data_IF_359520338783
#
_entry.id   IF_359520338783
#
_cell.length_a   1.000
_cell.length_b   1.000
_cell.length_c   1.000
_cell.angle_alpha   90.00
_cell.angle_beta   90.00
_cell.angle_gamma   90.00
#
_symmetry.space_group_name_H-M   'P 1'
#
loop_
_entity.id
_entity.type
_entity.pdbx_description
1 polymer ?
#
# COMPACT_ATOMS: atom_id res chain seq x y z
N UNK A 1 -5.73 -5.16 8.67
CA UNK A 1 -5.60 -5.25 7.17
C UNK A 1 -6.65 -5.84 6.86
N UNK A 2 -7.80 -5.93 5.82
CA UNK A 2 -8.70 -6.77 5.16
C UNK A 2 -8.28 -6.77 3.82
N UNK A 3 -7.27 -8.29 3.29
CA UNK A 3 -6.63 -8.18 2.12
C UNK A 3 -7.73 -9.49 1.42
N UNK A 4 -7.82 -9.19 0.14
CA UNK A 4 -8.51 -10.12 -0.80
C UNK A 4 -7.26 -10.61 -1.71
N UNK A 5 -6.83 -11.59 -1.53
CA UNK A 5 -6.59 -12.47 -2.51
C UNK A 5 -7.26 -13.32 -3.65
N UNK A 6 -6.88 -13.10 -4.69
CA UNK A 6 -7.32 -13.86 -5.99
C UNK A 6 -6.07 -14.86 -6.30
N UNK A 7 -6.16 -16.26 -6.15
CA UNK A 7 -5.02 -16.47 -6.66
C UNK A 7 -5.37 -18.27 -6.86
N UNK A 8 -5.01 -19.09 -7.73
CA UNK A 8 -4.72 -20.44 -7.79
C UNK A 8 -3.43 -21.20 -7.09
N UNK A 9 -1.93 -20.30 -6.77
CA UNK A 9 -0.64 -20.49 -6.79
C UNK A 9 -0.71 -21.22 -5.73
N UNK A 10 -0.16 -22.17 -4.80
CA UNK A 10 -0.35 -22.46 -3.22
C UNK A 10 1.08 -21.67 -2.65
N UNK A 11 2.14 -21.45 -3.97
CA UNK A 11 2.94 -20.39 -3.34
C UNK A 11 3.08 -18.88 -3.41
N UNK A 12 2.02 -18.50 -3.88
CA UNK A 12 1.28 -17.31 -3.68
C UNK A 12 0.81 -17.13 -2.59
N UNK A 13 -0.09 -18.59 -2.61
CA UNK A 13 -1.09 -18.57 -1.13
C UNK A 13 -0.33 -18.11 0.37
N UNK A 14 0.67 -19.77 0.23
CA UNK A 14 1.67 -18.98 1.37
C UNK A 14 2.76 -18.05 1.83
N UNK A 15 3.06 -17.38 1.02
CA UNK A 15 3.89 -16.22 0.61
C UNK A 15 2.94 -14.95 0.79
N UNK A 16 2.18 -14.92 0.28
CA UNK A 16 0.95 -13.65 0.85
C UNK A 16 0.68 -13.77 2.56
N UNK A 17 0.35 -15.15 2.85
CA UNK A 17 0.16 -15.41 4.44
C UNK A 17 0.60 -15.63 5.33
N UNK A 18 2.42 -15.31 4.74
CA UNK A 18 3.19 -14.94 5.93
C UNK A 18 3.97 -13.46 5.66
N UNK A 19 3.19 -12.77 4.77
CA UNK A 19 3.36 -11.52 4.73
C UNK A 19 2.52 -10.52 5.50
N UNK A 20 1.22 -10.74 5.46
CA UNK A 20 0.18 -10.57 5.77
C UNK A 20 -0.06 -10.99 7.50
N UNK A 21 0.26 -11.98 7.83
CA UNK A 21 1.07 -12.26 9.40
C UNK A 21 1.92 -10.90 9.65
N UNK A 22 2.69 -10.89 9.62
CA UNK A 22 3.59 -9.98 9.72
C UNK A 22 3.40 -8.67 10.47
N UNK A 23 2.25 -8.38 9.81
CA UNK A 23 2.07 -7.02 9.76
C UNK A 23 0.32 -7.24 10.26
N UNK A 24 -0.12 -7.88 10.94
CA UNK A 24 -1.73 -8.66 11.73
C UNK A 24 -2.69 -8.09 10.67
N UNK A 25 -2.58 -8.37 9.66
CA UNK A 25 -3.82 -8.64 8.28
C UNK A 25 -3.84 -10.02 8.23
N UNK A 26 -5.73 -9.73 7.85
CA UNK A 26 -6.47 -10.76 7.48
C UNK A 26 -6.51 -10.84 6.00
N UNK A 27 -6.33 -12.09 5.61
CA UNK A 27 -6.56 -12.70 3.88
C UNK A 27 -7.71 -13.05 3.91
N UNK A 28 -8.44 -12.80 2.97
CA UNK A 28 -9.75 -13.53 2.55
C UNK A 28 -9.23 -14.75 1.58
N UNK A 29 -8.91 -15.70 0.95
CA UNK A 29 -8.48 -16.31 -0.28
C UNK A 29 -9.27 -16.86 -1.19
N UNK A 30 -9.47 -16.70 -2.47
CA UNK A 30 -10.65 -16.90 -3.22
C UNK A 30 -10.02 -17.14 -4.16
N UNK A 31 -10.67 -17.98 -5.20
CA UNK A 31 -9.64 -18.88 -6.39
C UNK A 31 -10.50 -18.10 -7.43
N UNK A 32 -12.24 -17.75 -7.35
CA UNK A 32 -13.07 -17.54 -8.15
C UNK A 32 -14.07 -16.08 -7.87
N UNK A 33 -13.88 -15.41 -8.48
CA UNK A 33 -14.76 -14.17 -7.82
C UNK A 33 -16.37 -14.44 -7.10
N UNK A 34 -16.91 -15.58 -7.62
CA UNK A 34 -17.99 -15.91 -7.01
C UNK A 34 -18.34 -16.38 -5.84
N UNK A 35 -17.07 -16.79 -5.18
CA UNK A 35 -16.99 -17.22 -3.93
C UNK A 35 -16.70 -15.70 -2.98
N UNK A 36 -16.64 -14.78 -3.53
CA UNK A 36 -16.04 -13.48 -2.67
C UNK A 36 -17.52 -13.58 -1.44
N UNK A 37 -17.44 -13.03 -0.21
CA UNK A 37 -17.61 -12.97 1.35
C UNK A 37 -18.38 -11.69 1.48
N UNK A 38 -17.34 -10.55 0.86
CA UNK A 38 -17.61 -9.47 1.51
C UNK A 38 -17.10 -8.43 0.23
N UNK A 39 -17.71 -7.22 0.35
CA UNK A 39 -17.64 -6.37 -0.76
C UNK A 39 -16.47 -5.17 -0.51
N UNK A 40 -16.18 -5.21 0.36
CA UNK A 40 -14.73 -4.10 0.56
C UNK A 40 -14.01 -4.88 1.31
N UNK A 41 -12.63 -4.13 1.06
CA UNK A 41 -11.31 -4.81 0.91
C UNK A 41 -10.39 -3.48 1.12
N UNK A 42 -9.20 -3.80 2.19
CA UNK A 42 -8.47 -2.55 1.96
C UNK A 42 -7.27 -2.73 0.96
N UNK A 43 -7.06 -3.87 0.67
CA UNK A 43 -6.53 -4.28 -0.48
C UNK A 43 -6.25 -5.45 -1.65
N UNK A 44 -6.89 -5.72 -2.81
CA UNK A 44 -6.99 -6.60 -3.41
C UNK A 44 -5.68 -6.76 -4.32
N UNK A 45 -4.94 -8.04 -4.23
CA UNK A 45 -3.96 -8.82 -4.85
C UNK A 45 -4.44 -10.41 -5.45
N UNK A 46 -4.00 -9.55 -6.84
CA UNK A 46 -4.59 -10.85 -8.45
C UNK A 46 -3.37 -11.80 -8.53
N UNK A 47 -2.86 -12.78 -8.93
CA UNK A 47 -2.30 -13.74 -9.27
C UNK A 47 -2.62 -13.36 -10.97
N UNK A 48 -1.26 -13.08 -11.37
CA UNK A 48 -1.64 -12.60 -13.00
C UNK A 48 -1.97 -13.79 -13.85
N UNK A 49 -1.78 -15.00 -13.32
CA UNK A 49 -1.82 -16.39 -13.79
C UNK A 49 -3.50 -16.55 -14.26
N UNK A 50 -4.16 -16.01 -13.31
CA UNK A 50 -5.57 -15.86 -13.44
C UNK A 50 -6.44 -14.72 -13.69
N UNK A 51 -5.56 -13.50 -14.41
CA UNK A 51 -6.40 -12.50 -14.77
C UNK A 51 -7.05 -12.47 -16.14
N UNK A 52 -7.80 -12.12 -16.38
CA UNK A 52 -8.94 -12.10 -17.00
C UNK A 52 -9.73 -11.24 -17.29
N UNK A 53 -10.01 -10.79 -18.31
CA UNK A 53 -10.90 -8.92 -18.80
C UNK A 53 -12.22 -9.26 -17.54
N UNK A 54 -12.71 -10.42 -17.75
CA UNK A 54 -13.76 -10.74 -16.76
C UNK A 54 -13.44 -10.64 -15.38
N UNK A 55 -12.40 -10.91 -15.03
CA UNK A 55 -12.31 -11.25 -13.59
C UNK A 55 -11.78 -9.60 -13.03
N UNK A 56 -11.50 -8.81 -14.46
CA UNK A 56 -10.98 -7.18 -13.92
C UNK A 56 -12.20 -6.71 -14.05
N UNK A 57 -13.00 -6.76 -14.79
CA UNK A 57 -14.24 -5.60 -14.48
C UNK A 57 -15.05 -6.38 -13.50
N UNK A 58 -15.17 -7.35 -13.00
CA UNK A 58 -15.73 -7.68 -11.57
C UNK A 58 -15.03 -7.23 -10.41
N UNK A 59 -13.35 -7.24 -10.23
CA UNK A 59 -12.26 -6.54 -9.48
C UNK A 59 -13.32 -4.97 -9.34
N UNK A 60 -13.31 -4.33 -10.67
CA UNK A 60 -13.49 -3.00 -10.65
C UNK A 60 -14.68 -2.74 -10.26
N UNK A 61 -15.77 -3.29 -9.58
CA UNK A 61 -16.99 -3.27 -9.16
C UNK A 61 -16.85 -3.34 -7.51
N UNK A 62 -15.70 -3.96 -7.08
CA UNK A 62 -15.26 -4.39 -5.52
C UNK A 62 -14.54 -2.88 -5.10
N UNK A 63 -15.16 -2.59 -3.74
CA UNK A 63 -14.54 -1.31 -3.57
C UNK A 63 -13.01 -1.76 -2.54
N UNK A 64 -12.02 -1.25 -3.02
CA UNK A 64 -10.69 -1.12 -2.93
C UNK A 64 -10.03 -0.45 -2.68
N UNK A 65 -9.08 0.19 -1.86
CA UNK A 65 -8.13 1.57 -1.49
C UNK A 65 -6.93 1.00 -2.55
N UNK A 66 -6.64 -0.43 -2.75
CA UNK A 66 -5.26 -0.67 -3.51
C UNK A 66 -5.50 -1.92 -4.46
N UNK A 67 -5.00 -1.98 -5.58
CA UNK A 67 -4.98 -2.77 -6.43
C UNK A 67 -3.89 -3.39 -6.42
N UNK A 68 -3.17 -4.69 -6.82
CA UNK A 68 -1.81 -5.74 -6.57
C UNK A 68 -1.82 -6.62 -7.27
N UNK A 69 -1.23 -6.47 -8.65
CA UNK A 69 -0.97 -7.90 -9.33
C UNK A 69 0.58 -8.31 -9.65
N UNK A 70 0.49 -9.86 -9.33
CA UNK A 70 1.54 -10.67 -9.18
C UNK A 70 2.03 -10.87 -10.32
N UNK A 71 2.71 -10.72 -11.52
CA UNK A 71 2.73 -10.83 -12.96
C UNK A 71 4.18 -12.15 -13.14
N UNK A 72 4.21 -13.18 -13.89
CA UNK A 72 5.16 -13.72 -14.51
C UNK A 72 6.03 -13.25 -15.86
N UNK A 73 4.79 -13.08 -16.71
CA UNK A 73 5.17 -12.36 -18.15
C UNK A 73 4.64 -10.85 -17.83
N UNK A 74 5.36 -10.16 -18.93
CA UNK A 74 4.60 -8.52 -19.31
C UNK A 74 3.19 -9.48 -19.89
N UNK A 75 1.83 -8.22 -18.83
CA UNK A 75 0.84 -8.45 -19.66
C UNK A 75 0.50 -7.05 -20.07
N UNK A 76 -0.18 -6.97 -21.69
CA UNK A 76 -0.10 -6.15 -22.18
C UNK A 76 -1.51 -4.90 -22.13
N UNK A 77 -1.68 -5.01 -21.13
CA UNK A 77 -2.41 -4.23 -20.10
C UNK A 77 -2.79 -4.47 -18.62
N UNK A 78 -2.07 -3.90 -17.96
CA UNK A 78 -1.77 -4.03 -16.63
C UNK A 78 -2.26 -2.36 -15.89
N UNK A 79 -3.19 -1.42 -16.49
CA UNK A 79 -3.30 -0.21 -16.46
C UNK A 79 -4.35 -0.21 -14.98
N UNK A 80 -4.80 -1.30 -14.92
CA UNK A 80 -6.29 -1.62 -13.72
C UNK A 80 -5.48 -1.79 -11.92
N UNK A 81 -3.91 -1.99 -12.37
CA UNK A 81 -3.48 -2.38 -10.99
C UNK A 81 -2.69 -1.15 -10.74
N UNK A 82 -2.90 -0.77 -9.59
CA UNK A 82 -2.01 0.36 -8.66
C UNK A 82 -0.33 0.36 -8.59
N UNK A 83 -0.13 -1.15 -8.52
CA UNK A 83 1.25 -1.58 -7.86
C UNK A 83 1.22 -3.10 -8.27
N UNK A 84 2.28 -3.06 -9.47
CA UNK A 84 2.60 -4.23 -10.29
C UNK A 84 3.97 -5.26 -9.71
N UNK A 85 3.88 -6.52 -9.65
CA UNK A 85 4.64 -7.44 -9.11
C UNK A 85 5.49 -8.08 -10.25
N UNK A 86 6.46 -8.02 -10.57
CA UNK A 86 7.39 -8.78 -11.34
C UNK A 86 7.33 -10.39 -10.76
N UNK A 87 7.38 -11.58 -11.01
CA UNK A 87 8.06 -13.14 -10.44
C UNK A 87 9.10 -13.00 -10.81
N UNK A 88 9.74 -13.81 -10.54
CA UNK A 88 10.34 -14.06 -9.20
C UNK A 88 10.26 -12.94 -7.94
N UNK A 89 9.62 -13.01 -7.22
CA UNK A 89 10.32 -11.69 -5.75
C UNK A 89 10.86 -12.52 -4.58
N UNK A 90 11.04 -11.29 -4.13
CA UNK A 90 11.33 -11.59 -2.55
C UNK A 90 10.19 -11.47 -1.44
N UNK A 91 9.59 -12.18 -0.70
CA UNK A 91 8.62 -11.38 0.55
C UNK A 91 8.95 -10.37 0.99
N UNK A 92 10.00 -9.95 1.29
CA UNK A 92 9.86 -8.73 1.85
C UNK A 92 9.56 -7.04 1.13
N UNK A 93 9.82 -7.84 -0.56
CA UNK A 93 9.31 -6.39 -1.28
C UNK A 93 7.63 -6.31 -1.37
N UNK A 94 7.11 -7.51 -0.97
CA UNK A 94 5.63 -7.52 -0.82
C UNK A 94 5.69 -6.90 0.52
N UNK A 95 5.98 -7.01 1.43
CA UNK A 95 5.77 -7.08 2.86
C UNK A 95 6.16 -5.50 3.12
N UNK A 96 7.22 -4.93 2.39
CA UNK A 96 7.94 -3.35 2.48
C UNK A 96 6.01 -2.71 1.90
N UNK A 97 5.27 -3.22 0.93
CA UNK A 97 4.75 -2.61 0.33
C UNK A 97 3.57 -2.49 0.40
N UNK A 98 2.86 -3.78 1.48
CA UNK A 98 1.90 -4.31 2.76
C UNK A 98 2.11 -2.79 3.87
N UNK A 99 3.34 -2.92 4.06
CA UNK A 99 3.83 -1.84 5.70
C UNK A 99 3.31 -0.12 4.90
N UNK A 100 3.82 0.20 3.63
CA UNK A 100 3.59 1.56 3.09
C UNK A 100 1.83 1.37 3.38
N UNK A 101 0.98 0.65 2.90
CA UNK A 101 -0.48 1.10 3.17
C UNK A 101 -0.82 1.46 4.71
N UNK A 102 -0.66 -0.09 5.41
CA UNK A 102 -0.71 0.21 7.03
C UNK A 102 -0.51 1.27 7.52
N UNK A 103 0.95 1.73 7.19
CA UNK A 103 1.80 2.95 7.46
C UNK A 103 1.05 4.35 6.90
N UNK A 104 0.87 3.97 5.69
CA UNK A 104 -0.12 4.96 5.23
C UNK A 104 -1.37 5.15 6.28
N UNK A 105 -2.27 4.34 6.35
CA UNK A 105 -3.77 4.21 7.25
C UNK A 105 -2.80 5.14 8.70
N UNK A 106 -2.50 4.70 9.35
CA UNK A 106 -1.25 5.05 10.43
C UNK A 106 -1.16 6.80 10.43
N UNK A 107 -0.35 7.00 8.97
CA UNK A 107 -0.20 8.41 8.70
C UNK A 107 -1.32 9.13 7.98
N UNK A 108 -2.56 8.81 7.67
CA UNK A 108 -3.40 8.82 7.23
C UNK A 108 -4.48 9.88 8.10
N UNK A 109 -4.25 9.51 9.15
CA UNK A 109 -4.47 9.75 10.52
C UNK A 109 -4.04 11.12 10.68
N UNK A 110 -2.81 11.24 10.30
CA UNK A 110 -1.96 12.52 10.99
C UNK A 110 -1.68 13.23 9.60
N UNK A 111 -1.85 12.49 8.30
CA UNK A 111 -1.77 13.29 7.57
C UNK A 111 -3.20 14.77 6.55
N UNK A 112 -4.32 14.38 7.14
CA UNK A 112 -5.30 14.86 7.18
C UNK A 112 -5.53 16.61 7.75
N UNK A 113 -4.74 15.97 9.01
CA UNK A 113 -4.69 17.57 10.31
C UNK A 113 -3.33 17.67 10.39
N UNK A 114 -2.75 17.88 9.85
CA UNK A 114 -1.77 18.78 10.81
C UNK A 114 -2.66 19.85 11.50
N UNK A 115 -3.13 19.24 12.42
CA UNK A 115 -3.67 20.90 13.06
C UNK A 115 -2.94 22.16 12.92
N UNK A 116 -3.57 23.08 12.69
CA UNK A 116 -3.18 24.71 12.79
C UNK A 116 -2.17 24.69 14.42
N UNK A 117 -3.27 24.37 15.13
CA UNK A 117 -2.49 23.75 16.60
C UNK A 117 -1.13 23.20 16.35
N UNK A 118 -0.27 22.14 16.15
CA UNK A 118 0.75 22.14 15.59
C UNK A 118 1.59 22.77 14.83
N UNK A 119 1.38 23.47 13.69
CA UNK A 119 2.07 24.31 13.42
C UNK A 119 2.31 25.31 13.90
N UNK A 120 1.30 25.95 14.64
CA UNK A 120 1.28 27.28 15.81
C UNK A 120 2.84 26.85 17.00
N UNK A 121 2.49 25.51 17.29
CA UNK A 121 3.19 25.29 18.45
C UNK A 121 4.46 24.95 18.15
N UNK A 122 4.89 24.72 16.52
CA UNK A 122 6.69 24.90 16.37
C UNK A 122 6.84 26.32 16.14
N UNK A 123 6.01 26.68 15.44
CA UNK A 123 6.14 28.86 14.77
C UNK A 123 6.57 29.34 16.62
N UNK A 124 5.93 28.48 17.57
CA UNK A 124 5.93 29.65 18.96
C UNK A 124 7.17 28.91 19.82
N UNK A 125 7.89 27.87 18.86
CA UNK A 125 8.71 27.02 19.98
C UNK A 125 10.17 27.76 19.95
N UNK A 126 10.46 28.27 21.47
CA UNK A 126 12.37 29.09 21.01
C UNK A 126 13.05 28.07 20.24
N UNK A 127 13.71 28.57 19.02
CA UNK A 127 14.60 28.67 18.39
C UNK A 127 15.90 27.50 18.97
N UNK A 128 16.23 27.98 20.38
CA UNK A 128 16.78 27.00 20.85
C UNK A 128 16.80 25.61 21.41
N UNK A 129 15.48 25.58 21.41
CA UNK A 129 14.67 23.99 21.87
C UNK A 129 14.64 23.06 20.34
N UNK A 130 14.38 23.98 19.46
CA UNK A 130 14.65 23.30 17.96
C UNK A 130 15.71 23.14 17.90
N UNK A 131 16.77 23.71 17.85
CA UNK A 131 18.56 23.18 17.85
C UNK A 131 18.71 21.97 18.74
N UNK A 132 18.29 21.95 19.52
CA UNK A 132 18.68 20.80 20.97
C UNK A 132 17.80 19.26 19.93
N UNK A 133 16.66 19.14 19.67
CA UNK A 133 16.06 18.41 19.09
C UNK A 133 16.71 17.95 17.57
N UNK A 134 17.24 19.01 16.90
CA UNK A 134 18.13 18.50 15.86
C UNK A 134 19.43 18.59 15.78
N UNK A 135 20.08 18.41 17.11
CA UNK A 135 21.36 17.97 17.64
C UNK A 135 21.88 16.87 16.85
N UNK A 136 23.06 16.93 15.90
CA UNK A 136 23.39 15.65 14.59
C UNK A 136 22.71 15.21 13.46
N UNK A 137 21.65 16.29 13.24
CA UNK A 137 20.90 16.19 12.14
C UNK A 137 21.36 16.43 11.05
N UNK A 138 21.23 16.27 9.83
CA UNK A 138 21.62 16.92 8.37
C UNK A 138 20.48 16.93 7.83
N UNK A 139 20.27 18.81 7.57
CA UNK A 139 19.35 19.22 7.41
C UNK A 139 19.52 19.52 6.01
N UNK A 140 19.20 19.23 5.18
CA UNK A 140 18.98 19.76 3.06
C UNK A 140 17.51 20.77 3.31
N UNK A 141 18.08 22.40 3.01
CA UNK A 141 16.53 23.14 2.45
C UNK A 141 17.05 23.55 1.10
N UNK A 142 15.44 23.05 0.31
CA UNK A 142 15.84 23.43 -1.36
C UNK A 142 14.74 24.81 -0.96
N UNK A 143 15.22 25.40 -1.61
CA UNK A 143 13.94 26.42 -1.82
C UNK A 143 14.09 27.50 -3.41
N UNK A 144 12.78 27.14 -4.03
CA UNK A 144 12.93 27.58 -5.27
C UNK A 144 12.12 28.98 -5.38
N UNK A 145 12.83 30.17 -5.89
CA UNK A 145 11.95 31.19 -6.04
C UNK A 145 11.47 31.45 -7.42
N UNK A 146 10.39 32.08 -7.57
CA UNK A 146 9.45 31.69 -8.84
C UNK A 146 10.26 32.66 -9.23
N UNK A 147 10.58 32.92 -10.87
CA UNK A 147 11.07 34.10 -11.62
C UNK A 147 9.75 34.87 -11.73
N UNK A 148 9.78 36.19 -11.79
CA UNK A 148 9.18 37.40 -12.02
C UNK A 148 8.49 36.89 -13.86
#
# INVERSE_FOLDING_TARGET
>A
MNILLINKSIVVSRLVAICARDIEASVDEIDNISNLKKDNYDMIIVDGEINSQELEDSINKIISKSKIILYSKLEDNLSNYDIKIKKPFLPQKLTDILNKFNSEKSNSIIKENIDNSFIEALINMPSQKIKDILLGAEVTIKIKFPKD
#
